data_IF_816848172918
#
_entry.id   IF_816848172918
#
_cell.length_a   1.000
_cell.length_b   1.000
_cell.length_c   1.000
_cell.angle_alpha   90.00
_cell.angle_beta   90.00
_cell.angle_gamma   90.00
#
_symmetry.space_group_name_H-M   'P 1'
#
loop_
_entity.id
_entity.type
_entity.pdbx_description
1 polymer ?
#
# COMPACT_ATOMS: atom_id res chain seq x y z
N UNK A 1 36.70 -41.03 -74.25
CA UNK A 1 37.96 -42.07 -72.91
C UNK A 1 37.39 -40.98 -72.25
N UNK A 2 37.12 -41.51 -71.01
CA UNK A 2 37.26 -40.53 -69.29
C UNK A 2 37.02 -39.51 -69.21
N UNK A 3 35.91 -38.76 -68.38
CA UNK A 3 35.69 -38.74 -67.39
C UNK A 3 36.93 -37.63 -66.56
N UNK A 4 36.15 -36.23 -65.71
CA UNK A 4 34.60 -36.43 -64.74
C UNK A 4 35.07 -34.83 -64.22
N UNK A 5 33.82 -34.26 -63.84
CA UNK A 5 33.08 -33.20 -63.16
C UNK A 5 34.34 -32.61 -62.52
N UNK A 6 33.78 -31.42 -61.61
CA UNK A 6 32.41 -30.71 -61.22
C UNK A 6 32.19 -28.89 -61.48
N UNK A 7 31.11 -28.87 -61.42
CA UNK A 7 30.40 -27.68 -61.06
C UNK A 7 30.79 -26.67 -60.02
N UNK A 8 30.79 -25.45 -60.94
CA UNK A 8 29.61 -24.41 -60.95
C UNK A 8 29.00 -23.53 -59.75
N UNK A 9 29.29 -22.76 -58.93
CA UNK A 9 28.83 -21.11 -60.01
C UNK A 9 28.00 -20.71 -58.34
N UNK A 10 28.28 -19.50 -58.45
CA UNK A 10 27.55 -18.31 -57.40
C UNK A 10 26.97 -17.69 -59.01
N UNK A 11 25.75 -16.90 -58.87
CA UNK A 11 25.04 -15.59 -58.94
C UNK A 11 23.67 -15.88 -58.57
N UNK A 12 23.49 -14.23 -58.63
CA UNK A 12 22.04 -13.62 -58.24
C UNK A 12 20.89 -13.70 -58.51
N UNK A 13 19.72 -13.72 -57.73
CA UNK A 13 18.50 -13.39 -58.37
C UNK A 13 17.55 -12.74 -57.85
N UNK A 14 17.16 -11.60 -57.64
CA UNK A 14 15.82 -10.79 -56.94
C UNK A 14 14.49 -10.75 -57.73
N UNK A 15 13.09 -11.16 -56.68
CA UNK A 15 12.31 -10.40 -56.30
C UNK A 15 11.01 -11.39 -56.30
N UNK A 16 10.14 -11.05 -55.46
CA UNK A 16 8.92 -11.38 -55.54
C UNK A 16 8.18 -12.36 -54.79
N UNK A 17 7.32 -11.88 -53.36
CA UNK A 17 7.51 -12.46 -52.46
C UNK A 17 6.44 -11.64 -51.04
N UNK A 18 5.48 -11.17 -51.34
CA UNK A 18 4.71 -10.46 -50.15
C UNK A 18 4.44 -11.49 -49.14
N UNK A 19 4.76 -11.62 -47.68
CA UNK A 19 4.27 -12.41 -46.79
C UNK A 19 3.81 -11.62 -45.62
N UNK A 20 2.94 -11.26 -44.38
CA UNK A 20 2.76 -10.62 -43.51
C UNK A 20 3.84 -10.61 -42.80
N UNK A 21 4.42 -9.86 -42.32
CA UNK A 21 5.20 -9.27 -40.74
C UNK A 21 4.26 -9.66 -39.88
N UNK A 22 3.54 -10.60 -39.14
CA UNK A 22 3.36 -10.72 -37.89
C UNK A 22 3.98 -10.28 -36.94
N UNK A 23 3.57 -9.10 -36.80
CA UNK A 23 4.40 -8.51 -35.37
C UNK A 23 4.17 -9.69 -33.89
N UNK A 24 5.27 -10.25 -33.37
CA UNK A 24 5.67 -11.06 -32.29
C UNK A 24 6.02 -9.80 -31.45
N UNK A 25 5.12 -9.87 -30.65
CA UNK A 25 5.12 -9.46 -29.50
C UNK A 25 5.95 -9.95 -28.31
N UNK A 26 6.69 -9.24 -28.51
CA UNK A 26 7.33 -9.38 -27.26
C UNK A 26 6.89 -9.90 -25.49
N UNK A 27 6.50 -10.95 -25.55
CA UNK A 27 6.66 -11.30 -24.18
C UNK A 27 7.70 -11.51 -23.47
N UNK A 28 8.57 -10.54 -22.78
CA UNK A 28 8.87 -10.66 -21.66
C UNK A 28 8.87 -10.98 -20.83
N UNK A 29 9.30 -11.92 -20.03
CA UNK A 29 8.80 -13.02 -19.14
C UNK A 29 8.49 -11.92 -17.90
N UNK A 30 7.90 -11.22 -17.02
CA UNK A 30 8.01 -10.63 -15.82
C UNK A 30 9.68 -10.51 -14.91
N UNK A 31 10.31 -9.75 -15.15
CA UNK A 31 11.30 -9.59 -14.27
C UNK A 31 11.19 -11.04 -12.73
N UNK A 32 11.88 -10.58 -11.35
CA UNK A 32 11.60 -10.98 -10.20
C UNK A 32 10.77 -10.03 -9.92
N UNK A 33 9.36 -10.77 -9.25
CA UNK A 33 8.31 -9.89 -8.52
C UNK A 33 9.04 -9.49 -6.85
N UNK A 34 8.47 -8.56 -6.19
CA UNK A 34 8.68 -7.82 -5.07
C UNK A 34 7.83 -8.49 -4.35
N UNK A 35 7.95 -9.62 -3.29
CA UNK A 35 6.95 -9.99 -2.37
C UNK A 35 6.88 -8.82 -1.16
N UNK A 36 5.70 -8.09 -1.03
CA UNK A 36 4.77 -7.20 0.26
C UNK A 36 3.79 -8.18 1.07
N UNK A 37 3.76 -7.38 2.03
CA UNK A 37 3.25 -8.29 3.27
C UNK A 37 2.20 -6.81 3.98
N UNK A 38 1.23 -6.95 3.76
CA UNK A 38 0.40 -5.87 4.60
C UNK A 38 -0.31 -6.46 6.21
N UNK A 39 -0.22 -5.84 7.01
CA UNK A 39 -1.14 -6.26 8.04
C UNK A 39 -1.79 -4.93 8.59
N UNK A 40 -3.23 -4.50 9.02
CA UNK A 40 -4.12 -3.88 9.74
C UNK A 40 -5.62 -4.06 9.26
N UNK A 41 -6.21 -2.92 9.78
CA UNK A 41 -7.60 -3.52 10.15
C UNK A 41 -8.32 -3.09 8.50
N UNK A 42 -9.38 -3.78 8.42
CA UNK A 42 -10.65 -4.02 7.26
C UNK A 42 -12.00 -3.67 7.91
N UNK A 43 -12.27 -2.40 7.17
CA UNK A 43 -13.55 -1.76 7.47
C UNK A 43 -14.76 -2.29 6.56
N UNK A 44 -15.76 -2.06 7.16
CA UNK A 44 -17.20 -1.82 5.41
C UNK A 44 -17.52 -0.22 6.04
N UNK A 45 -17.48 0.97 5.24
CA UNK A 45 -17.14 2.43 5.08
C UNK A 45 -19.08 2.42 4.70
N UNK A 46 -19.79 2.83 5.26
CA UNK A 46 -20.70 3.36 5.02
C UNK A 46 -20.94 4.92 5.29
N UNK A 47 -21.12 5.46 4.28
CA UNK A 47 -20.94 7.36 4.02
C UNK A 47 -22.20 7.88 3.52
N UNK A 48 -22.45 8.93 4.50
CA UNK A 48 -23.83 9.24 4.13
C UNK A 48 -23.21 10.52 3.79
N UNK A 49 -23.88 11.14 2.68
CA UNK A 49 -23.48 11.98 2.17
C UNK A 49 -24.71 13.53 2.29
N UNK A 50 -23.82 14.90 2.96
CA UNK A 50 -25.20 15.59 3.54
C UNK A 50 -24.78 16.94 2.89
N UNK A 51 -25.45 17.62 2.55
CA UNK A 51 -25.30 19.55 1.97
C UNK A 51 -24.51 19.62 3.60
N UNK A 52 -25.64 19.91 4.76
CA UNK A 52 -24.39 20.69 5.80
C UNK A 52 -24.27 19.31 6.70
N UNK A 53 -23.37 19.81 7.36
CA UNK A 53 -23.38 18.49 9.18
C UNK A 53 -24.64 18.72 10.00
N UNK A 54 -24.84 17.56 10.00
CA UNK A 54 -25.95 17.89 11.20
C UNK A 54 -25.72 18.35 12.81
N UNK A 55 -26.30 19.58 13.13
CA UNK A 55 -26.47 19.63 14.67
C UNK A 55 -26.81 18.39 15.47
N UNK A 56 -26.52 18.62 16.66
CA UNK A 56 -27.44 17.70 17.48
C UNK A 56 -28.50 17.51 17.88
N UNK A 57 -29.36 16.30 17.96
CA UNK A 57 -30.59 16.36 17.81
C UNK A 57 -31.34 16.40 16.79
N UNK A 58 -30.79 16.47 15.73
CA UNK A 58 -31.53 17.09 14.20
C UNK A 58 -32.00 15.87 13.55
N UNK A 59 -32.62 16.05 13.07
CA UNK A 59 -33.45 14.81 12.23
C UNK A 59 -32.97 15.35 10.37
N UNK A 60 -31.66 14.61 9.58
CA UNK A 60 -31.91 14.88 8.04
C UNK A 60 -31.45 13.96 7.11
N UNK A 61 -31.99 14.16 5.84
CA UNK A 61 -31.89 13.38 5.04
C UNK A 61 -30.73 13.28 4.16
N UNK A 62 -29.90 12.26 4.25
CA UNK A 62 -28.76 11.96 3.29
C UNK A 62 -28.95 12.13 2.08
N UNK A 63 -28.18 12.92 1.16
CA UNK A 63 -28.77 13.60 -0.06
C UNK A 63 -28.23 11.78 -1.00
N UNK A 64 -26.81 11.19 -0.50
CA UNK A 64 -26.50 9.80 -0.97
C UNK A 64 -26.27 9.16 0.31
N UNK A 65 -26.61 7.54 0.01
CA UNK A 65 -25.74 6.54 0.86
C UNK A 65 -24.82 5.81 0.20
N UNK A 66 -23.91 5.38 -0.39
CA UNK A 66 -22.40 4.70 -0.05
C UNK A 66 -21.83 3.69 0.59
N UNK A 67 -21.73 2.58 0.10
CA UNK A 67 -21.07 1.16 1.17
C UNK A 67 -19.48 0.99 0.61
N UNK A 68 -18.46 0.94 1.02
CA UNK A 68 -17.26 0.40 0.45
C UNK A 68 -16.55 -0.02 1.54
N UNK A 69 -15.91 -0.88 0.87
CA UNK A 69 -14.74 -1.86 1.64
C UNK A 69 -13.59 -0.52 2.16
N UNK A 70 -13.45 -0.01 3.41
CA UNK A 70 -12.25 0.62 4.04
C UNK A 70 -11.16 0.05 4.54
N UNK A 71 -10.47 0.79 5.56
CA UNK A 71 -9.19 -0.12 6.33
C UNK A 71 -7.81 0.70 5.29
N UNK A 72 -6.83 1.44 6.08
CA UNK A 72 -6.03 1.73 5.70
C UNK A 72 -4.68 0.84 4.36
N UNK A 73 -4.19 -0.52 5.34
CA UNK A 73 -3.93 -1.35 5.12
C UNK A 73 -4.36 -2.20 3.59
N UNK A 74 -5.66 -2.28 3.80
CA UNK A 74 -6.52 -2.81 2.84
C UNK A 74 -6.70 -2.40 1.60
N UNK A 75 -6.66 -0.71 1.75
CA UNK A 75 -6.58 0.37 0.93
C UNK A 75 -5.36 0.38 -0.19
N UNK A 76 -4.45 0.60 0.72
CA UNK A 76 -3.09 0.26 0.03
C UNK A 76 -2.51 -0.99 -0.80
N UNK A 77 -2.98 -1.94 0.01
CA UNK A 77 -2.96 -3.45 -0.59
C UNK A 77 -4.03 -3.43 -2.22
N UNK A 78 -4.79 -3.16 -2.14
CA UNK A 78 -5.46 -2.93 -3.25
C UNK A 78 -4.60 -2.13 -4.68
N UNK A 79 -3.67 -1.15 -4.11
CA UNK A 79 -3.23 -0.58 -4.93
C UNK A 79 -1.67 -0.99 -5.21
N UNK A 80 -1.30 -1.64 -4.77
CA UNK A 80 -0.06 -2.25 -4.71
C UNK A 80 -0.29 -3.75 -5.95
N UNK A 81 -1.32 -4.13 -5.48
CA UNK A 81 -1.72 -5.56 -6.38
C UNK A 81 -2.23 -5.31 -7.82
N UNK A 82 -2.08 -3.86 -8.22
CA UNK A 82 -2.00 -3.43 -9.53
C UNK A 82 -1.19 -3.44 -10.02
N UNK A 83 0.18 -3.14 -9.37
CA UNK A 83 1.31 -3.57 -10.80
C UNK A 83 1.60 -5.06 -10.55
N UNK A 84 2.15 -5.10 -11.83
CA UNK A 84 2.41 -7.07 -11.73
C UNK A 84 3.79 -6.98 -11.46
N UNK A 85 5.20 -6.24 -11.10
CA UNK A 85 6.46 -6.78 -10.28
C UNK A 85 6.01 -6.52 -8.94
N UNK A 86 4.94 -6.70 -7.85
CA UNK A 86 4.63 -6.61 -7.26
C UNK A 86 4.03 -8.22 -6.73
N UNK A 87 3.68 -8.78 -5.49
CA UNK A 87 2.74 -9.53 -5.03
C UNK A 87 2.42 -9.62 -3.98
N UNK A 88 1.15 -9.26 -3.44
CA UNK A 88 0.89 -8.93 -2.02
C UNK A 88 0.32 -9.76 -1.91
N UNK A 89 0.31 -9.64 -0.10
CA UNK A 89 -0.31 -10.31 0.91
C UNK A 89 -0.98 -9.46 1.81
N UNK A 90 -1.69 -9.63 2.31
CA UNK A 90 -2.70 -9.06 3.06
C UNK A 90 -3.65 -10.22 4.77
N UNK A 91 -2.86 -9.08 5.50
CA UNK A 91 -3.73 -10.33 6.73
C UNK A 91 -4.41 -9.19 7.82
N UNK A 92 -5.74 -9.53 7.83
CA UNK A 92 -6.08 -8.93 8.71
C UNK A 92 -7.55 -10.12 10.15
N UNK A 93 -7.48 -9.61 10.79
CA UNK A 93 -8.94 -10.20 11.74
C UNK A 93 -9.95 -10.02 11.46
N UNK A 94 -11.03 -11.02 10.55
CA UNK A 94 -12.21 -10.92 9.86
C UNK A 94 -13.28 -11.54 10.34
N UNK A 95 -14.28 -11.72 9.75
CA UNK A 95 -15.36 -12.55 10.45
C UNK A 95 -16.02 -13.45 9.00
N UNK A 96 -16.74 -14.14 9.48
CA UNK A 96 -17.09 -15.81 9.02
C UNK A 96 -16.34 -15.38 7.23
N UNK A 97 -16.25 -16.21 6.45
CA UNK A 97 -15.58 -16.38 5.13
C UNK A 97 -16.61 -15.70 4.54
N UNK A 98 -18.18 -16.05 4.78
CA UNK A 98 -19.11 -15.60 3.97
C UNK A 98 -19.14 -13.55 3.96
N UNK A 99 -19.85 -13.19 5.49
CA UNK A 99 -19.35 -11.45 5.63
C UNK A 99 -18.14 -11.44 5.49
N UNK A 100 -16.80 -11.68 5.17
CA UNK A 100 -16.10 -11.27 4.25
C UNK A 100 -15.88 -10.94 2.82
N UNK A 101 -16.83 -11.40 2.36
CA UNK A 101 -16.80 -11.65 0.92
C UNK A 101 -16.50 -9.99 0.33
N UNK A 102 -17.79 -9.22 0.76
CA UNK A 102 -17.44 -7.79 0.43
C UNK A 102 -16.38 -6.96 1.05
N UNK A 103 -15.34 -7.48 1.61
CA UNK A 103 -14.22 -6.97 2.16
C UNK A 103 -13.06 -7.43 1.35
N UNK A 104 -13.18 -8.67 0.75
CA UNK A 104 -11.83 -9.31 0.32
C UNK A 104 -11.83 -9.27 -1.17
N UNK A 105 -13.03 -8.90 -2.09
CA UNK A 105 -13.71 -9.10 -3.27
C UNK A 105 -12.19 -8.02 -4.23
N UNK A 106 -12.66 -7.03 -3.53
CA UNK A 106 -11.75 -5.65 -4.54
C UNK A 106 -9.93 -6.45 -4.54
N UNK A 107 -10.15 -7.14 -3.31
CA UNK A 107 -8.24 -7.00 -2.66
C UNK A 107 -7.66 -8.12 -4.10
N UNK A 108 -8.88 -9.48 -4.06
CA UNK A 108 -8.37 -10.39 -4.55
C UNK A 108 -9.03 -10.01 -6.08
N UNK A 109 -9.72 -10.02 -6.80
CA UNK A 109 -9.85 -8.98 -8.14
C UNK A 109 -8.13 -7.99 -8.36
N UNK A 110 -7.96 -7.69 -7.49
CA UNK A 110 -6.46 -6.90 -7.85
C UNK A 110 -5.02 -7.79 -7.37
N UNK A 111 -5.32 -9.41 -7.72
CA UNK A 111 -4.23 -10.11 -7.29
C UNK A 111 -3.75 -10.20 -5.40
N UNK A 112 -4.09 -9.33 -4.46
CA UNK A 112 -3.73 -9.94 -3.00
C UNK A 112 -4.26 -11.02 -2.74
N UNK A 113 -2.98 -11.33 -2.46
CA UNK A 113 -3.64 -12.55 -1.68
C UNK A 113 -3.97 -12.74 -0.17
N UNK A 114 -5.07 -13.20 -0.07
CA UNK A 114 -5.87 -12.54 1.15
C UNK A 114 -6.15 -14.12 2.14
N UNK A 115 -5.37 -15.09 1.98
CA UNK A 115 -5.30 -16.48 2.69
C UNK A 115 -4.26 -16.14 4.44
N UNK A 116 -3.94 -14.93 4.38
CA UNK A 116 -3.11 -14.72 5.49
C UNK A 116 -4.09 -14.48 6.20
N UNK A 117 -5.18 -13.75 6.12
CA UNK A 117 -6.49 -13.12 7.01
C UNK A 117 -6.75 -14.43 8.10
N UNK A 118 -7.26 -14.14 8.93
CA UNK A 118 -8.04 -14.94 10.31
C UNK A 118 -9.45 -14.47 10.48
N UNK A 119 -10.36 -15.73 10.19
CA UNK A 119 -11.36 -15.68 9.99
C UNK A 119 -12.15 -16.16 11.38
N UNK A 120 -12.59 -15.14 11.86
CA UNK A 120 -13.56 -16.00 13.23
C UNK A 120 -15.01 -16.80 12.88
N UNK A 121 -15.47 -17.81 13.50
CA UNK A 121 -16.50 -18.49 12.82
C UNK A 121 -17.78 -18.26 13.80
N UNK A 122 -17.95 -17.26 14.74
CA UNK A 122 -19.11 -17.20 15.69
C UNK A 122 -19.74 -15.67 14.12
N UNK A 123 -20.82 -15.43 15.24
CA UNK A 123 -21.83 -14.40 14.60
C UNK A 123 -21.30 -12.95 14.80
N UNK A 124 -20.36 -13.15 14.33
CA UNK A 124 -19.50 -11.74 14.48
C UNK A 124 -19.80 -10.71 13.29
N UNK A 125 -20.00 -9.40 13.15
CA UNK A 125 -20.26 -8.88 11.78
C UNK A 125 -19.03 -8.08 11.55
N UNK A 126 -18.63 -7.58 10.23
CA UNK A 126 -17.49 -6.84 9.58
C UNK A 126 -17.45 -5.29 10.61
N UNK A 127 -16.08 -5.19 10.82
CA UNK A 127 -15.94 -3.68 11.52
C UNK A 127 -16.62 -2.55 10.93
N UNK A 128 -17.37 -1.70 11.01
CA UNK A 128 -17.91 -0.73 10.39
C UNK A 128 -17.55 0.78 10.61
N UNK A 129 -17.61 1.62 9.60
CA UNK A 129 -17.31 2.54 9.89
C UNK A 129 -18.38 3.78 9.40
N UNK A 130 -19.53 4.59 10.19
CA UNK A 130 -20.00 5.38 9.67
C UNK A 130 -19.48 6.50 9.71
N UNK A 131 -19.80 7.04 8.20
CA UNK A 131 -19.02 8.37 7.90
C UNK A 131 -20.06 9.68 7.41
N UNK A 132 -20.57 10.42 8.21
CA UNK A 132 -21.07 11.69 7.62
C UNK A 132 -19.71 12.40 6.77
N UNK A 133 -20.21 12.70 5.32
CA UNK A 133 -19.59 13.68 4.64
C UNK A 133 -20.09 14.78 4.39
N UNK A 134 -20.15 15.81 4.98
CA UNK A 134 -20.51 17.11 4.71
C UNK A 134 -20.03 18.16 3.00
N UNK A 135 -20.82 18.34 2.22
CA UNK A 135 -20.55 18.85 1.13
C UNK A 135 -20.17 20.77 1.02
N UNK A 136 -20.91 21.04 2.21
CA UNK A 136 -20.24 22.74 2.07
C UNK A 136 -19.34 23.05 2.60
N UNK A 137 -18.51 22.50 3.55
CA UNK A 137 -17.76 22.47 4.54
C UNK A 137 -15.92 21.77 3.55
N UNK A 138 -16.64 20.57 3.13
CA UNK A 138 -16.16 19.29 2.65
C UNK A 138 -15.56 18.57 3.60
N UNK A 139 -15.52 18.74 5.14
CA UNK A 139 -15.45 18.26 6.20
C UNK A 139 -16.29 16.63 6.31
N UNK A 140 -15.42 15.76 6.99
CA UNK A 140 -15.87 14.28 7.45
C UNK A 140 -15.55 14.16 9.06
N UNK A 141 -17.05 13.39 9.60
CA UNK A 141 -16.40 12.41 10.85
C UNK A 141 -16.90 11.32 10.60
N UNK A 142 -15.96 10.53 11.12
CA UNK A 142 -15.94 9.30 11.25
C UNK A 142 -16.66 8.54 12.81
N UNK A 143 -17.04 7.61 12.40
CA UNK A 143 -18.07 6.61 13.93
C UNK A 143 -17.59 5.49 13.96
N UNK A 144 -16.34 4.51 13.93
CA UNK A 144 -16.43 3.19 13.80
C UNK A 144 -16.79 2.11 15.19
N UNK A 145 -17.16 1.08 14.77
CA UNK A 145 -17.33 -0.29 15.54
C UNK A 145 -17.12 -1.09 15.47
N UNK A 146 -16.06 -1.97 16.00
CA UNK A 146 -15.80 -3.31 15.40
C UNK A 146 -16.07 -4.43 17.04
N UNK A 147 -16.76 -5.25 16.53
CA UNK A 147 -16.71 -6.77 17.54
C UNK A 147 -15.66 -7.53 17.22
N UNK A 148 -15.01 -7.41 16.00
CA UNK A 148 -13.97 -8.31 16.15
C UNK A 148 -12.79 -8.03 16.61
N UNK A 149 -12.02 -9.19 17.42
CA UNK A 149 -10.71 -9.11 18.19
C UNK A 149 -10.02 -8.34 17.28
N UNK A 150 -8.67 -7.52 17.62
CA UNK A 150 -7.66 -7.37 17.11
C UNK A 150 -6.56 -8.93 17.28
N UNK A 151 -6.09 -8.80 15.98
CA UNK A 151 -4.72 -9.88 15.88
C UNK A 151 -4.00 -9.88 16.56
N UNK A 152 -4.06 -11.15 17.42
CA UNK A 152 -3.02 -11.77 18.04
C UNK A 152 -1.51 -12.09 17.96
N UNK A 153 -0.62 -12.26 18.23
CA UNK A 153 0.87 -12.42 18.14
C UNK A 153 0.49 -13.99 17.80
N UNK A 154 -0.22 -14.66 18.45
CA UNK A 154 -0.12 -16.38 17.72
C UNK A 154 -0.83 -16.55 16.33
N UNK A 155 -1.97 -15.83 16.32
CA UNK A 155 -2.69 -16.13 14.85
C UNK A 155 -1.51 -15.00 13.98
N UNK A 156 -1.07 -14.42 14.08
CA UNK A 156 0.20 -13.77 13.35
C UNK A 156 0.94 -14.75 12.67
N UNK A 157 1.75 -15.04 13.92
CA UNK A 157 2.74 -16.41 13.60
C UNK A 157 2.53 -17.52 12.81
N UNK A 158 1.46 -17.85 12.83
CA UNK A 158 0.39 -19.44 12.40
C UNK A 158 0.48 -18.54 10.88
N UNK A 159 0.24 -17.87 10.65
CA UNK A 159 -0.77 -17.16 9.46
C UNK A 159 0.71 -16.68 8.52
N UNK A 160 1.28 -15.97 9.18
CA UNK A 160 2.56 -15.60 8.72
C UNK A 160 3.65 -16.27 8.05
N UNK A 161 4.10 -17.61 8.75
CA UNK A 161 4.55 -18.45 8.37
C UNK A 161 3.95 -19.25 7.10
N UNK A 162 2.90 -19.53 7.20
CA UNK A 162 2.01 -20.32 6.23
C UNK A 162 2.35 -19.49 5.21
N UNK A 163 2.63 -17.76 5.25
CA UNK A 163 2.52 -16.95 3.93
C UNK A 163 3.77 -17.32 3.35
N UNK A 164 5.23 -17.29 4.68
CA UNK A 164 6.49 -17.24 3.92
C UNK A 164 6.72 -18.77 2.79
N UNK A 165 5.98 -18.97 3.52
CA UNK A 165 6.16 -20.87 2.70
C UNK A 165 5.49 -20.88 1.52
N UNK A 166 4.64 -20.21 1.06
CA UNK A 166 4.01 -20.45 -0.04
C UNK A 166 5.00 -18.88 -0.77
N UNK A 167 5.24 -18.48 -0.36
CA UNK A 167 6.27 -17.51 -0.88
C UNK A 167 6.98 -17.62 -1.82
N UNK A 168 8.04 -19.00 -0.90
CA UNK A 168 8.95 -19.66 -1.48
C UNK A 168 8.63 -20.39 -2.81
N UNK A 169 7.23 -20.49 -3.11
CA UNK A 169 7.38 -21.49 -4.48
C UNK A 169 7.27 -20.48 -5.89
N UNK A 170 8.27 -20.76 -6.85
CA UNK A 170 8.98 -20.47 -8.23
C UNK A 170 8.71 -18.67 -8.03
N UNK A 171 8.43 -18.15 -7.79
CA UNK A 171 8.34 -16.72 -8.39
C UNK A 171 9.33 -15.46 -7.62
N UNK A 172 9.06 -16.09 -6.13
CA UNK A 172 9.96 -14.96 -5.73
C UNK A 172 11.27 -15.57 -5.14
N UNK A 173 11.57 -16.81 -5.99
CA UNK A 173 12.97 -17.71 -5.73
C UNK A 173 13.76 -16.82 -5.93
N UNK A 174 13.89 -16.00 -6.77
CA UNK A 174 14.85 -14.87 -7.30
C UNK A 174 15.27 -14.00 -6.37
N UNK A 175 14.47 -13.46 -5.55
CA UNK A 175 14.21 -12.60 -4.08
C UNK A 175 15.54 -13.26 -3.19
N UNK A 176 15.46 -14.52 -2.99
CA UNK A 176 15.79 -15.22 -1.81
C UNK A 176 15.50 -15.28 -0.34
N UNK A 177 13.87 -14.56 -0.42
CA UNK A 177 13.23 -13.74 0.32
C UNK A 177 12.07 -14.10 0.68
N UNK A 178 11.33 -14.14 1.43
CA UNK A 178 9.86 -14.25 1.13
C UNK A 178 8.62 -12.77 1.10
N UNK A 179 9.33 -11.81 1.67
CA UNK A 179 9.13 -10.74 1.65
C UNK A 179 10.43 -9.49 1.70
N UNK A 180 9.81 -8.29 0.63
CA UNK A 180 10.78 -7.24 0.41
C UNK A 180 10.64 -6.11 1.45
N UNK A 181 9.42 -6.08 1.98
CA UNK A 181 8.46 -5.33 2.42
C UNK A 181 7.52 -5.68 3.30
N UNK A 182 7.52 -5.49 4.31
CA UNK A 182 6.49 -5.56 5.84
C UNK A 182 5.89 -4.20 6.27
N UNK A 183 4.77 -3.78 5.86
CA UNK A 183 3.64 -2.65 6.44
C UNK A 183 2.81 -3.32 7.47
N UNK A 184 2.92 -2.60 8.62
CA UNK A 184 2.12 -2.71 9.71
C UNK A 184 0.60 -1.22 9.70
N UNK A 185 -0.39 -1.21 9.77
CA UNK A 185 -0.99 -0.36 10.40
C UNK A 185 -0.63 -0.19 11.79
N UNK A 186 0.07 0.98 12.64
CA UNK A 186 0.66 1.10 13.97
C UNK A 186 -0.70 1.25 15.03
N UNK A 187 -1.75 -0.40 15.32
CA UNK A 187 -2.50 -0.30 15.96
C UNK A 187 -1.87 -1.19 16.92
N UNK A 188 -2.28 -1.03 18.63
CA UNK A 188 -2.20 -2.13 19.57
C UNK A 188 -1.01 -2.04 19.96
N UNK A 189 -1.36 -3.17 20.98
CA UNK A 189 0.43 -3.19 21.87
C UNK A 189 1.09 -4.72 21.27
N UNK A 190 0.68 -5.32 20.24
CA UNK A 190 0.78 -6.21 19.32
C UNK A 190 1.72 -6.37 18.34
N UNK A 191 1.53 -5.51 17.77
CA UNK A 191 2.25 -4.82 16.64
C UNK A 191 3.58 -4.73 17.19
N UNK A 192 3.90 -4.49 17.87
CA UNK A 192 5.18 -4.48 18.26
C UNK A 192 6.16 -5.97 18.54
N UNK A 193 5.05 -6.87 19.05
CA UNK A 193 5.67 -8.85 19.30
C UNK A 193 5.30 -9.11 17.84
N UNK A 194 4.63 -8.72 16.92
CA UNK A 194 4.67 -9.02 14.96
C UNK A 194 6.04 -8.55 14.92
N UNK A 195 6.21 -7.28 14.99
CA UNK A 195 7.56 -6.92 14.30
C UNK A 195 9.02 -7.47 15.28
N UNK A 196 8.94 -7.67 16.32
CA UNK A 196 10.23 -8.39 16.65
C UNK A 196 10.06 -9.78 16.53
N UNK A 197 8.87 -10.32 15.99
CA UNK A 197 8.82 -11.89 15.88
C UNK A 197 9.75 -11.93 14.02
N UNK A 198 9.09 -10.64 13.14
CA UNK A 198 9.47 -10.96 11.71
C UNK A 198 10.96 -10.73 11.87
N UNK A 199 11.26 -9.68 12.60
CA UNK A 199 13.28 -9.56 12.90
C UNK A 199 13.63 -10.74 13.18
N UNK A 200 12.95 -11.36 14.28
CA UNK A 200 13.59 -12.58 14.48
C UNK A 200 14.14 -13.69 13.86
N UNK A 201 12.82 -13.91 13.17
CA UNK A 201 12.89 -14.75 11.87
C UNK A 201 14.04 -14.03 10.94
N UNK A 202 13.79 -12.76 10.16
CA UNK A 202 14.86 -12.59 9.41
C UNK A 202 16.78 -12.26 9.46
N UNK A 203 16.31 -12.23 11.02
CA UNK A 203 17.88 -12.24 11.41
C UNK A 203 18.04 -13.95 11.52
N UNK A 204 17.50 -14.81 12.13
CA UNK A 204 17.94 -15.78 11.87
C UNK A 204 18.33 -16.55 10.53
N UNK A 205 17.51 -16.05 9.66
CA UNK A 205 17.65 -16.22 8.00
C UNK A 205 18.99 -15.53 7.31
N UNK A 206 19.53 -14.83 8.06
CA UNK A 206 20.33 -13.72 7.05
C UNK A 206 19.80 -12.84 6.31
N UNK A 207 18.43 -12.63 6.03
CA UNK A 207 17.80 -11.84 5.49
C UNK A 207 17.31 -10.40 6.32
N UNK A 208 17.94 -9.99 7.07
CA UNK A 208 17.07 -8.58 7.45
C UNK A 208 18.23 -7.64 6.52
N UNK A 209 19.13 -7.70 5.79
CA UNK A 209 19.60 -6.36 5.30
C UNK A 209 18.57 -5.74 3.87
N UNK A 210 18.05 -7.28 3.68
CA UNK A 210 16.85 -7.48 2.08
C UNK A 210 15.25 -6.90 2.70
N UNK A 211 15.46 -6.62 4.20
CA UNK A 211 13.73 -6.15 4.68
C UNK A 211 13.73 -4.51 4.68
N UNK A 212 12.49 -4.70 4.25
CA UNK A 212 12.01 -2.88 4.62
C UNK A 212 10.86 -3.17 5.69
N UNK A 213 10.72 -2.33 6.92
CA UNK A 213 9.81 -2.35 8.06
C UNK A 213 8.91 -1.58 7.80
N UNK A 214 7.73 -0.93 7.81
CA UNK A 214 7.12 0.12 7.52
C UNK A 214 6.14 0.70 8.25
N UNK A 215 5.42 1.24 8.99
CA UNK A 215 4.38 1.53 10.20
C UNK A 215 3.86 2.93 9.83
N UNK A 216 2.16 2.73 9.69
CA UNK A 216 1.20 3.96 9.93
C UNK A 216 1.22 4.57 10.70
N UNK A 217 1.38 5.53 11.31
CA UNK A 217 0.88 6.19 12.61
C UNK A 217 -0.05 7.90 11.94
N UNK A 218 -1.15 7.13 12.77
CA UNK A 218 -2.46 8.45 12.17
C UNK A 218 -2.83 8.87 12.99
N UNK A 219 -3.13 7.83 14.53
CA UNK A 219 -3.00 8.83 15.41
C UNK A 219 -2.18 8.73 16.84
N UNK A 220 -1.83 9.73 17.47
CA UNK A 220 -0.85 9.58 18.59
C UNK A 220 -0.78 9.49 20.22
N UNK A 221 -2.28 8.86 20.26
CA UNK A 221 -2.78 9.02 21.43
C UNK A 221 -2.79 7.44 21.60
N UNK A 222 -2.62 6.56 20.89
CA UNK A 222 -2.55 4.64 21.38
C UNK A 222 -1.52 4.73 21.99
N UNK A 223 -2.07 3.69 22.74
CA UNK A 223 -1.17 2.78 23.91
C UNK A 223 0.22 2.09 22.89
N UNK A 224 1.29 1.97 23.41
CA UNK A 224 2.16 1.38 22.66
C UNK A 224 2.86 1.78 21.27
N UNK A 225 2.45 2.90 21.08
CA UNK A 225 2.78 3.71 19.62
C UNK A 225 4.22 4.19 20.15
N UNK A 226 4.69 4.14 20.88
CA UNK A 226 6.03 5.30 20.69
C UNK A 226 7.33 4.11 20.85
N UNK A 227 6.15 3.24 20.76
CA UNK A 227 7.59 1.33 20.93
C UNK A 227 7.89 1.30 19.09
N UNK A 228 6.66 1.54 18.72
CA UNK A 228 6.82 1.19 17.50
C UNK A 228 7.65 2.14 16.62
N UNK A 229 8.34 3.12 16.94
CA UNK A 229 9.18 4.58 16.17
C UNK A 229 10.17 4.00 16.44
N UNK A 230 10.73 2.94 17.03
CA UNK A 230 12.21 2.42 17.45
C UNK A 230 12.19 1.27 16.59
N UNK A 231 10.87 0.80 16.27
CA UNK A 231 11.09 -0.58 15.46
C UNK A 231 10.82 -0.13 13.83
N UNK A 232 10.28 0.58 13.25
CA UNK A 232 10.13 1.10 11.76
C UNK A 232 11.41 1.38 10.70
N UNK A 233 11.50 0.81 9.72
CA UNK A 233 13.02 1.37 8.76
C UNK A 233 12.11 2.48 7.82
N UNK A 234 11.06 2.58 8.03
CA UNK A 234 9.75 3.76 7.37
C UNK A 234 8.61 3.98 7.95
N UNK A 235 8.84 5.10 8.67
CA UNK A 235 7.74 5.69 9.40
C UNK A 235 6.57 6.92 8.56
N UNK A 236 5.47 6.59 8.48
CA UNK A 236 4.32 7.60 8.17
C UNK A 236 3.11 8.01 8.94
N UNK A 237 3.41 9.18 8.69
CA UNK A 237 3.12 10.27 10.17
C UNK A 237 1.24 10.67 8.80
N UNK A 238 0.33 11.19 9.69
CA UNK A 238 -1.12 11.81 9.55
C UNK A 238 -0.40 13.21 9.47
N UNK A 239 -1.41 14.08 9.10
CA UNK A 239 -1.38 15.69 9.37
C UNK A 239 -2.38 15.26 10.58
N UNK A 240 -3.00 14.63 11.14
CA UNK A 240 -3.70 14.39 12.66
C UNK A 240 -3.16 14.09 13.87
N UNK A 241 -1.66 13.11 13.35
CA UNK A 241 -1.12 12.75 14.31
C UNK A 241 -0.14 13.83 14.56
N UNK A 242 0.34 14.55 13.63
CA UNK A 242 1.29 15.64 13.97
C UNK A 242 0.78 16.98 14.86
N UNK A 243 -0.77 17.41 14.47
CA UNK A 243 -1.70 18.36 15.15
C UNK A 243 -1.90 18.04 16.39
N UNK A 244 -2.02 16.87 16.65
CA UNK A 244 -2.59 16.48 18.18
C UNK A 244 -1.00 16.32 19.19
N UNK A 245 -0.12 16.57 18.27
CA UNK A 245 1.29 16.78 19.32
C UNK A 245 1.87 18.35 18.97
N UNK A 246 0.90 19.34 18.77
CA UNK A 246 0.58 20.34 18.75
C UNK A 246 2.07 21.15 17.84
N UNK A 247 1.83 20.46 16.62
CA UNK A 247 2.40 20.74 15.47
C UNK A 247 1.28 21.35 14.01
N UNK A 248 1.78 22.58 13.48
CA UNK A 248 1.32 23.39 12.28
C UNK A 248 2.24 22.91 11.34
N UNK A 249 3.65 22.55 11.18
CA UNK A 249 4.28 22.43 9.92
C UNK A 249 5.01 21.16 10.13
N UNK A 250 4.73 20.43 9.07
CA UNK A 250 5.15 19.13 8.92
C UNK A 250 6.67 18.65 9.23
N UNK A 251 7.44 20.12 8.50
CA UNK A 251 8.93 19.47 8.66
C UNK A 251 9.18 19.33 10.16
N UNK A 252 8.72 20.91 11.20
CA UNK A 252 9.14 20.74 12.61
C UNK A 252 8.76 19.63 13.12
N UNK A 253 7.47 19.07 12.79
CA UNK A 253 6.76 17.63 13.19
C UNK A 253 8.48 16.52 13.02
N UNK A 254 8.69 16.30 11.38
CA UNK A 254 9.58 15.66 11.14
C UNK A 254 11.13 15.55 12.09
N UNK A 255 11.68 16.83 12.29
CA UNK A 255 12.66 17.05 12.96
C UNK A 255 12.84 16.80 14.34
N UNK A 256 11.63 17.32 15.28
CA UNK A 256 11.37 16.83 16.63
C UNK A 256 10.72 14.83 16.90
N UNK A 257 9.96 14.71 15.64
CA UNK A 257 9.76 12.92 16.37
C UNK A 257 11.22 11.98 15.86
N UNK A 258 11.56 12.33 15.15
CA UNK A 258 12.99 11.79 14.68
C UNK A 258 14.28 11.04 15.91
N UNK A 259 14.13 12.35 16.49
CA UNK A 259 14.87 11.86 18.03
C UNK A 259 14.16 10.41 18.75
N UNK A 260 12.68 10.63 18.03
CA UNK A 260 12.21 8.84 19.09
C UNK A 260 12.21 7.62 17.67
N UNK A 261 13.04 7.91 16.70
CA UNK A 261 12.73 7.12 15.99
C UNK A 261 14.10 6.02 15.75
N UNK A 262 14.09 5.12 15.15
CA UNK A 262 15.54 4.14 14.33
C UNK A 262 16.66 5.48 13.58
N UNK A 263 17.45 5.21 14.14
CA UNK A 263 18.50 6.60 13.71
C UNK A 263 18.65 6.32 11.78
N UNK A 264 18.50 5.41 11.31
CA UNK A 264 18.40 5.19 9.68
C UNK A 264 16.93 5.01 9.17
N UNK A 265 16.10 5.29 10.11
CA UNK A 265 14.35 5.52 9.38
C UNK A 265 14.25 6.89 8.18
N UNK A 266 13.37 6.19 7.55
CA UNK A 266 13.10 7.50 6.82
C UNK A 266 11.60 7.57 7.11
N UNK A 267 11.22 9.28 7.39
CA UNK A 267 9.74 9.78 7.65
C UNK A 267 9.30 10.04 6.75
N UNK A 268 8.24 9.80 6.45
CA UNK A 268 7.17 11.13 5.80
C UNK A 268 6.15 11.47 6.44
N UNK A 269 5.49 12.34 6.70
CA UNK A 269 4.28 13.31 6.70
C UNK A 269 3.61 13.98 5.80
N UNK A 270 2.07 13.30 5.37
CA UNK A 270 1.18 13.85 4.87
C UNK A 270 0.57 15.10 4.87
N UNK A 271 0.33 16.13 4.25
CA UNK A 271 -0.55 17.61 4.62
C UNK A 271 -1.09 17.51 3.54
N UNK A 272 -2.00 16.91 3.25
CA UNK A 272 -3.38 16.89 2.26
C UNK A 272 -2.89 17.61 0.65
N UNK A 273 -3.48 18.65 0.85
CA UNK A 273 -3.61 19.70 -0.70
C UNK A 273 -2.16 20.67 -0.75
N UNK A 274 -0.89 20.44 0.30
CA UNK A 274 0.35 21.00 0.49
C UNK A 274 1.53 19.81 -0.37
N UNK A 275 1.10 18.50 -0.52
CA UNK A 275 1.53 17.30 -0.38
C UNK A 275 2.35 16.44 1.08
N UNK A 276 3.36 16.39 0.57
CA UNK A 276 4.13 15.59 2.14
C UNK A 276 5.86 16.23 1.68
N UNK A 277 6.08 15.73 3.03
CA UNK A 277 7.26 16.23 3.70
C UNK A 277 7.90 14.70 3.73
N UNK A 278 9.33 14.49 3.24
CA UNK A 278 10.05 13.55 3.90
C UNK A 278 11.05 13.76 4.86
N UNK A 279 11.95 13.22 5.80
CA UNK A 279 13.27 12.95 6.30
C UNK A 279 13.87 11.75 6.59
N UNK A 280 15.43 11.84 5.83
CA UNK A 280 16.22 10.52 5.95
C UNK A 280 17.25 10.85 6.93
N UNK A 281 17.02 10.20 8.13
CA UNK A 281 17.64 10.55 9.69
C UNK A 281 18.78 10.23 9.78
N UNK A 282 19.81 9.27 9.08
CA UNK A 282 20.72 8.86 9.11
C UNK A 282 22.06 10.35 7.80
N UNK A 283 21.01 10.43 6.79
CA UNK A 283 21.56 11.38 6.13
C UNK A 283 21.61 12.99 6.15
N UNK A 284 20.58 13.15 6.90
CA UNK A 284 19.85 14.32 7.30
C UNK A 284 18.85 15.04 6.03
N UNK A 285 18.84 14.29 5.29
CA UNK A 285 18.57 14.67 4.62
C UNK A 285 17.02 14.94 4.28
N UNK A 286 16.39 16.20 3.65
CA UNK A 286 14.92 16.34 4.08
C UNK A 286 14.02 16.69 2.55
N UNK A 287 13.33 16.37 2.40
CA UNK A 287 12.62 16.28 0.83
C UNK A 287 11.11 16.81 0.70
N UNK A 288 10.76 17.14 -0.21
CA UNK A 288 9.49 17.54 -0.21
C UNK A 288 8.92 17.66 -1.57
N UNK A 289 7.57 17.23 -1.93
CA UNK A 289 6.43 17.21 -2.97
C UNK A 289 5.45 17.99 -2.99
N UNK A 290 5.05 18.95 -3.55
CA UNK A 290 3.85 19.23 -3.59
C UNK A 290 2.82 17.94 -4.08
N UNK A 291 1.43 18.38 -3.70
CA UNK A 291 0.16 17.50 -4.26
C UNK A 291 0.48 17.67 -5.71
N UNK A 292 -0.04 16.51 -6.48
CA UNK A 292 -0.25 16.63 -8.12
C UNK A 292 -1.24 17.75 -8.47
N UNK A 293 -1.42 18.39 -9.61
CA UNK A 293 -2.59 18.83 -10.30
C UNK A 293 -3.77 18.43 -10.10
N UNK A 294 -4.80 18.86 -10.00
CA UNK A 294 -5.74 18.05 -10.47
C UNK A 294 -7.17 19.02 -10.43
N UNK A 295 -7.95 18.38 -11.42
CA UNK A 295 -9.16 19.71 -11.76
C UNK A 295 -10.13 19.85 -10.79
N UNK A 296 -10.42 18.52 -9.80
CA UNK A 296 -12.06 18.55 -9.10
C UNK A 296 -11.17 17.60 -7.87
N UNK A 297 -11.62 18.16 -7.16
CA UNK A 297 -11.41 16.59 -5.52
C UNK A 297 -13.01 16.04 -5.91
N UNK A 298 -12.80 14.79 -6.84
CA UNK A 298 -13.96 13.90 -6.32
C UNK A 298 -14.20 13.22 -5.11
N UNK A 299 -13.10 12.31 -4.77
CA UNK A 299 -13.26 11.60 -3.49
C UNK A 299 -11.99 11.27 -2.70
N UNK A 300 -11.78 12.52 -1.86
CA UNK A 300 -10.42 12.33 -0.81
C UNK A 300 -10.49 11.23 0.04
N UNK A 301 -11.31 10.80 -0.06
CA UNK A 301 -11.08 8.98 1.08
C UNK A 301 -10.02 8.33 0.16
N UNK A 302 -9.32 7.71 1.02
CA UNK A 302 -7.40 6.73 0.95
C UNK A 302 -6.54 7.75 0.08
N UNK A 303 -7.01 9.00 0.46
CA UNK A 303 -5.18 9.32 -0.75
C UNK A 303 -4.40 9.39 0.50
N UNK A 304 -4.50 8.95 1.78
CA UNK A 304 -3.17 8.70 2.59
C UNK A 304 -2.69 7.22 2.09
N UNK A 305 -3.80 6.51 2.04
CA UNK A 305 -3.06 4.69 1.52
C UNK A 305 -2.59 4.88 0.49
N UNK A 306 -3.24 5.35 -0.85
CA UNK A 306 -2.31 5.89 -2.02
C UNK A 306 -1.01 6.53 -1.82
N UNK A 307 -0.88 7.39 -0.95
CA UNK A 307 0.34 8.18 -1.43
C UNK A 307 1.47 6.30 0.04
N UNK A 308 1.03 5.95 0.99
CA UNK A 308 1.66 5.28 1.15
C UNK A 308 1.72 3.83 0.53
N UNK A 309 0.78 3.23 -0.59
CA UNK A 309 0.91 2.81 -1.69
C UNK A 309 2.08 3.13 -2.56
N UNK A 310 2.46 4.71 -2.76
CA UNK A 310 3.52 4.91 -3.79
C UNK A 310 4.32 4.99 -3.42
N UNK A 311 4.64 5.24 -2.04
CA UNK A 311 5.97 5.26 -1.21
C UNK A 311 6.88 3.69 -1.59
N UNK A 312 6.13 2.64 -0.92
CA UNK A 312 6.15 1.34 -1.19
C UNK A 312 6.37 0.78 -2.43
N UNK A 313 5.72 1.26 -3.40
CA UNK A 313 5.99 0.88 -4.49
C UNK A 313 7.24 1.17 -5.46
N UNK A 314 7.25 2.53 -5.14
CA UNK A 314 8.38 3.48 -5.82
C UNK A 314 9.60 2.72 -4.78
N UNK A 315 10.30 2.49 -3.94
CA UNK A 315 10.91 2.29 -2.90
C UNK A 315 11.07 0.60 -3.19
N UNK A 316 9.91 0.43 -2.69
CA UNK A 316 10.34 -1.29 -2.45
C UNK A 316 10.09 -2.07 -4.00
N UNK A 317 9.53 -1.69 -4.76
CA UNK A 317 9.30 -2.21 -6.25
C UNK A 317 10.15 -1.94 -7.83
N UNK A 318 10.26 -0.70 -7.63
CA UNK A 318 10.79 0.34 -8.74
C UNK A 318 12.08 0.80 -8.59
N UNK A 319 12.85 0.76 -7.68
CA UNK A 319 14.12 1.01 -7.21
C UNK A 319 14.46 2.56 -7.58
N UNK A 320 13.30 3.29 -6.78
CA UNK A 320 13.34 4.90 -7.00
C UNK A 320 14.31 5.26 -5.94
N UNK A 321 15.10 6.44 -6.01
CA UNK A 321 15.22 6.81 -4.57
C UNK A 321 14.40 7.97 -3.83
N UNK A 322 14.54 7.97 -2.42
CA UNK A 322 13.39 8.17 -1.64
C UNK A 322 12.72 10.20 -2.42
N UNK A 323 13.46 11.02 -2.85
CA UNK A 323 12.70 12.32 -3.44
C UNK A 323 12.19 11.92 -4.68
N UNK A 324 12.46 11.08 -5.67
CA UNK A 324 11.90 10.40 -6.81
C UNK A 324 10.58 9.63 -6.20
N UNK A 325 10.63 8.96 -5.12
CA UNK A 325 9.77 7.95 -4.71
C UNK A 325 8.30 8.92 -3.81
N UNK A 326 9.00 9.96 -3.31
CA UNK A 326 8.00 11.18 -2.08
C UNK A 326 6.94 11.68 -3.61
N UNK A 327 7.70 12.01 -5.17
CA UNK A 327 6.70 12.65 -6.12
C UNK A 327 5.86 12.04 -6.65
N UNK A 328 6.31 10.67 -6.77
CA UNK A 328 5.37 9.32 -7.12
C UNK A 328 4.01 9.46 -6.11
N UNK A 329 4.57 9.14 -4.63
CA UNK A 329 3.96 8.77 -3.82
C UNK A 329 2.61 10.11 -3.46
N UNK A 330 2.99 11.41 -4.11
CA UNK A 330 1.80 13.07 -3.90
C UNK A 330 0.93 12.51 -5.17
N UNK A 331 1.33 12.46 -6.35
CA UNK A 331 0.94 12.02 -7.73
C UNK A 331 0.17 11.28 -7.54
N UNK A 332 0.30 10.20 -6.91
CA UNK A 332 -0.35 8.36 -6.75
C UNK A 332 -1.67 9.12 -6.08
N UNK A 333 -1.35 10.10 -4.56
CA UNK A 333 -2.24 10.40 -3.58
C UNK A 333 -3.00 11.48 -4.28
N UNK A 334 -2.32 12.33 -4.98
CA UNK A 334 -3.57 13.56 -6.29
C UNK A 334 -4.56 12.78 -7.35
N UNK A 335 -4.40 11.93 -7.91
CA UNK A 335 -4.59 11.33 -8.40
C UNK A 335 -6.03 10.09 -7.95
N UNK A 336 -6.04 10.01 -6.64
CA UNK A 336 -6.89 9.18 -5.89
C UNK A 336 -7.93 10.16 -5.70
N UNK A 337 -7.58 11.32 -5.32
CA UNK A 337 -8.44 12.62 -5.07
C UNK A 337 -9.33 12.90 -6.13
N UNK A 338 -9.14 12.67 -7.45
CA UNK A 338 -9.59 12.72 -8.82
C UNK A 338 -10.64 11.56 -9.46
N UNK A 339 -10.72 10.73 -8.47
CA UNK A 339 -11.55 9.57 -9.00
C UNK A 339 -12.06 8.50 -7.63
N UNK A 340 -13.21 8.30 -7.75
CA UNK A 340 -13.78 7.08 -7.42
C UNK A 340 -13.29 5.85 -6.86
N UNK A 341 -12.79 5.96 -5.75
CA UNK A 341 -12.12 3.91 -5.64
C UNK A 341 -10.58 4.37 -6.26
N UNK A 342 -9.92 2.75 -6.40
CA UNK A 342 -8.65 2.80 -6.38
C UNK A 342 -8.96 1.59 -7.68
N UNK A 343 -9.93 1.37 -8.82
CA UNK A 343 -10.00 0.93 -9.99
C UNK A 343 -9.20 1.23 -10.78
N UNK A 344 -7.68 0.78 -11.41
CA UNK A 344 -7.29 1.33 -12.42
C UNK A 344 -5.95 2.59 -12.30
N UNK A 345 -5.89 2.61 -10.97
CA UNK A 345 -5.43 3.96 -10.48
C UNK A 345 -4.02 4.31 -10.65
N UNK A 346 -3.19 2.83 -11.01
CA UNK A 346 -2.07 2.92 -11.10
C UNK A 346 -1.52 3.26 -13.08
N UNK A 347 -2.83 3.14 -13.94
CA UNK A 347 -2.29 3.53 -15.21
C UNK A 347 -2.83 4.87 -15.55
N UNK A 348 -3.49 5.32 -14.71
CA UNK A 348 -3.74 7.26 -14.99
C UNK A 348 -2.23 7.81 -14.40
N UNK A 349 -1.17 7.16 -13.58
CA UNK A 349 0.13 7.87 -13.35
C UNK A 349 0.68 8.35 -14.88
N UNK A 350 1.42 8.97 -14.93
CA UNK A 350 2.53 9.58 -15.66
C UNK A 350 3.99 8.80 -15.28
N UNK A 351 4.60 7.68 -16.85
CA UNK A 351 5.73 6.91 -16.82
C UNK A 351 6.95 7.70 -16.64
N UNK A 352 6.71 8.92 -16.56
CA UNK A 352 8.00 9.94 -16.75
C UNK A 352 8.73 10.60 -14.97
N UNK A 353 8.04 10.34 -14.28
CA UNK A 353 7.96 10.90 -13.01
C UNK A 353 9.11 9.86 -12.24
#
# INVERSE_FOLDING_TARGET
MSSATSSQTSISGVSSGASGASANGFHSSPGPRAGIFLVGATYLDTIMHVHTFPHEDAKQRAERVEQRRGGNAANTAEILGQDPRAKVWYMSSMPSPTASKILLRALEENNVKTEPCVFHTEQLSPPQAYIISALDSGTRTVISHSTLPDLTLEEFIIKFDAACMRAGVSDLVQMNIPFRWIHFEGRGADVCKMIDYVESVYIRQGWRQKLTISVEFEKGDRPGIKNLLQQADVCFFSKLYAETLGFDRPEDFLSSIGDYCKPSATLFCCWGAMGAVGLHLESRTSFSSGAGKIDMVVDPVGAGDAFIAGVILSLGVRGYDIGRGLRFACELASQKCSQYGFKRILKSIPTDI
#
